data_IF_367063392060
#
_entry.id   IF_367063392060
#
_cell.length_a   1.000
_cell.length_b   1.000
_cell.length_c   1.000
_cell.angle_alpha   90.00
_cell.angle_beta   90.00
_cell.angle_gamma   90.00
#
_symmetry.space_group_name_H-M   'P 1'
#
loop_
_entity.id
_entity.type
_entity.pdbx_description
1 polymer ?
#
# COMPACT_ATOMS: atom_id res chain seq x y z
N UNK A 1 -1.02 15.30 -9.22
CA UNK A 1 -1.63 15.39 -8.04
C UNK A 1 -2.80 15.80 -7.75
N UNK A 2 -3.66 16.06 -8.89
CA UNK A 2 -5.05 16.74 -8.76
C UNK A 2 -5.61 15.34 -9.35
N UNK A 3 -6.18 14.23 -8.78
CA UNK A 3 -7.00 13.51 -8.80
C UNK A 3 -6.76 12.16 -8.32
N UNK A 4 -5.55 12.10 -6.98
CA UNK A 4 -5.00 10.32 -6.95
C UNK A 4 -6.04 10.01 -5.83
N UNK A 5 -6.95 8.97 -5.97
CA UNK A 5 -7.20 8.23 -4.68
C UNK A 5 -6.42 7.70 -3.59
N UNK A 6 -5.40 7.20 -4.23
CA UNK A 6 -4.37 6.74 -2.84
C UNK A 6 -3.34 8.00 -2.30
N UNK A 7 -3.38 9.31 -2.73
CA UNK A 7 -3.07 10.05 -2.13
C UNK A 7 -4.23 10.67 -1.00
N UNK A 8 -5.56 10.57 -1.78
CA UNK A 8 -6.58 11.38 -0.89
C UNK A 8 -6.73 9.91 0.48
N UNK A 9 -6.74 8.69 0.58
CA UNK A 9 -6.12 8.03 1.83
C UNK A 9 -5.04 7.94 2.59
N UNK A 10 -3.89 8.42 1.93
CA UNK A 10 -2.95 8.80 2.85
C UNK A 10 -2.84 9.95 3.66
N UNK A 11 -4.19 11.33 2.81
CA UNK A 11 -4.44 12.68 3.80
C UNK A 11 -5.46 12.39 4.53
N UNK A 12 -6.38 10.93 4.44
CA UNK A 12 -7.62 10.83 5.37
C UNK A 12 -8.39 11.33 4.62
N UNK A 13 -8.48 11.59 3.44
CA UNK A 13 -9.85 12.61 2.49
C UNK A 13 -10.55 11.42 2.37
N UNK A 14 -10.30 10.14 1.46
CA UNK A 14 -10.71 9.11 1.51
C UNK A 14 -10.90 7.84 2.86
N UNK A 15 -12.02 7.29 2.67
CA UNK A 15 -11.97 5.91 3.87
C UNK A 15 -10.84 5.06 3.23
N UNK A 16 -10.46 4.32 4.26
CA UNK A 16 -9.96 3.07 3.90
C UNK A 16 -9.32 2.34 5.49
N UNK A 17 -9.62 1.26 5.18
CA UNK A 17 -9.34 -0.04 6.13
C UNK A 17 -7.65 -0.29 6.57
N UNK A 18 -7.09 0.48 7.08
CA UNK A 18 -5.91 1.07 7.00
C UNK A 18 -5.35 -0.39 8.45
N UNK A 19 -4.25 -1.34 7.91
CA UNK A 19 -3.78 -2.51 9.02
C UNK A 19 -2.67 -1.96 8.99
N UNK A 20 -1.93 -1.49 8.30
CA UNK A 20 -0.17 -1.16 8.49
C UNK A 20 0.02 0.13 8.08
N UNK A 21 1.13 1.33 8.67
CA UNK A 21 1.79 2.63 8.18
C UNK A 21 3.03 2.41 9.06
N UNK A 22 3.97 3.03 8.11
CA UNK A 22 5.39 3.58 8.45
C UNK A 22 5.30 5.05 8.51
N UNK A 23 6.72 6.04 8.55
CA UNK A 23 6.99 7.22 7.84
C UNK A 23 6.75 7.12 6.44
N UNK A 24 6.99 6.15 5.24
CA UNK A 24 7.07 5.95 4.22
C UNK A 24 5.86 5.30 3.53
N UNK A 25 5.52 3.98 3.89
CA UNK A 25 4.49 3.25 3.17
C UNK A 25 3.25 3.38 4.51
N UNK A 26 2.09 2.92 3.61
CA UNK A 26 1.10 2.36 4.16
C UNK A 26 0.48 1.11 3.24
N UNK A 27 -0.06 0.25 4.02
CA UNK A 27 -1.37 -0.39 3.75
C UNK A 27 -2.63 -0.76 4.18
N UNK A 28 -3.43 -1.26 2.71
CA UNK A 28 -4.87 -1.35 3.70
C UNK A 28 -5.64 -2.06 2.66
N UNK A 29 -6.52 -2.74 3.32
CA UNK A 29 -7.62 -3.48 2.48
C UNK A 29 -8.13 -3.33 1.06
N UNK A 30 -7.92 -3.86 0.30
CA UNK A 30 -8.75 -3.68 -1.06
C UNK A 30 -10.32 -3.73 -0.71
N UNK A 31 -10.93 -2.27 -1.70
CA UNK A 31 -12.75 -2.26 -1.47
C UNK A 31 -13.22 -3.50 -2.31
N UNK A 32 -12.26 -4.31 -3.17
CA UNK A 32 -12.31 -5.28 -5.11
C UNK A 32 -11.43 -6.39 -4.56
N UNK A 33 -11.50 -6.94 -2.92
CA UNK A 33 -10.56 -8.43 -2.76
C UNK A 33 -11.36 -9.71 -3.40
N UNK A 34 -10.34 -10.22 -4.41
CA UNK A 34 -10.72 -11.65 -4.88
C UNK A 34 -10.16 -12.88 -3.75
N UNK A 35 -9.59 -13.12 -2.71
CA UNK A 35 -9.08 -13.67 -1.79
C UNK A 35 -9.41 -13.09 -0.39
N UNK A 36 -9.54 -13.45 1.16
CA UNK A 36 -9.32 -13.01 2.20
C UNK A 36 -8.08 -12.41 2.04
N UNK A 37 -7.88 -10.88 3.18
CA UNK A 37 -6.41 -10.33 3.30
C UNK A 37 -5.86 -9.79 2.25
N UNK A 38 -6.56 -9.76 1.13
CA UNK A 38 -5.85 -8.64 -0.22
C UNK A 38 -5.52 -7.60 -0.13
N UNK A 39 -4.37 -7.37 0.16
CA UNK A 39 -4.08 -5.73 0.86
C UNK A 39 -3.26 -4.89 -0.43
N UNK A 40 -3.60 -3.60 -0.47
CA UNK A 40 -2.86 -2.83 -1.28
C UNK A 40 -2.01 -1.80 -0.12
N UNK A 41 -0.41 -1.89 -0.78
CA UNK A 41 0.40 -1.51 -0.05
C UNK A 41 1.30 -0.36 -1.37
N UNK A 42 1.18 0.65 -0.39
CA UNK A 42 1.73 2.03 -1.48
C UNK A 42 2.40 2.93 -1.06
N UNK A 43 3.35 3.69 -1.25
CA UNK A 43 3.93 4.76 -0.60
C UNK A 43 3.43 5.39 -0.56
N UNK A 44 3.98 6.17 0.68
CA UNK A 44 3.26 7.62 0.98
C UNK A 44 3.45 9.23 -0.16
N UNK A 45 4.86 8.58 -0.52
CA UNK A 45 5.23 8.95 -2.01
C UNK A 45 4.12 9.36 -3.24
N UNK A 46 4.06 10.50 -4.13
CA UNK A 46 3.42 9.46 -4.68
C UNK A 46 4.45 9.72 -6.17
N UNK A 47 4.13 8.24 -7.29
CA UNK A 47 4.58 8.06 -8.06
C UNK A 47 3.62 7.51 -9.36
N UNK A 48 4.44 7.69 -10.39
CA UNK A 48 3.45 6.92 -11.67
C UNK A 48 3.37 5.43 -11.30
N UNK A 49 2.36 5.13 -12.14
CA UNK A 49 1.78 3.05 -11.84
C UNK A 49 2.99 2.45 -12.69
N UNK A 50 3.86 2.92 -13.28
CA UNK A 50 5.10 1.90 -13.58
C UNK A 50 6.25 1.65 -12.99
N UNK A 51 6.41 0.95 -12.63
CA UNK A 51 6.70 0.11 -11.31
C UNK A 51 8.14 0.34 -11.87
N UNK A 52 9.12 -0.22 -13.36
CA UNK A 52 10.23 -0.60 -13.30
C UNK A 52 10.83 1.18 -13.76
N UNK A 53 9.88 2.43 -13.25
CA UNK A 53 10.39 4.28 -13.42
C UNK A 53 11.01 4.39 -11.87
N UNK A 54 10.79 3.75 -10.72
CA UNK A 54 11.45 3.64 -9.39
C UNK A 54 12.63 3.35 -9.78
N UNK A 55 13.39 4.17 -8.24
CA UNK A 55 14.74 4.04 -8.38
C UNK A 55 14.68 2.28 -7.71
N UNK A 56 15.82 1.44 -7.77
CA UNK A 56 15.71 0.59 -7.03
C UNK A 56 15.34 0.13 -5.16
N UNK A 57 16.12 1.23 -4.75
CA UNK A 57 15.74 1.83 -3.25
C UNK A 57 14.37 1.86 -3.30
N UNK A 58 13.64 2.40 -3.82
CA UNK A 58 12.33 2.41 -3.86
C UNK A 58 11.18 1.38 -4.26
N UNK A 59 11.66 0.61 -5.30
CA UNK A 59 11.04 -0.28 -5.57
C UNK A 59 11.19 -1.27 -4.64
N UNK A 60 12.47 -1.76 -4.21
CA UNK A 60 13.09 -2.31 -3.05
C UNK A 60 12.13 -2.30 -1.64
N UNK A 61 12.10 -1.35 -1.06
CA UNK A 61 11.55 -1.02 -0.13
C UNK A 61 10.08 -1.15 -0.33
N UNK A 62 8.87 -1.03 -1.16
CA UNK A 62 7.94 -1.69 -1.72
C UNK A 62 7.37 -2.82 -1.03
N UNK A 63 8.44 -3.79 -1.74
CA UNK A 63 8.24 -5.31 -1.62
C UNK A 63 8.33 -5.43 0.04
N UNK A 64 9.50 -4.87 0.75
CA UNK A 64 9.63 -4.76 2.21
C UNK A 64 8.51 -4.26 2.78
N UNK A 65 7.96 -3.40 2.51
CA UNK A 65 6.49 -2.92 3.03
C UNK A 65 5.51 -3.74 2.86
N UNK A 66 5.62 -4.59 1.67
CA UNK A 66 4.73 -5.38 1.80
C UNK A 66 4.57 -6.87 2.08
N UNK A 67 5.71 -7.31 2.35
CA UNK A 67 6.17 -8.21 3.94
C UNK A 67 5.75 -7.42 5.21
N UNK A 68 5.93 -6.55 5.34
CA UNK A 68 5.55 -5.69 7.09
C UNK A 68 4.25 -5.48 6.99
N UNK A 69 3.47 -5.45 6.14
CA UNK A 69 1.72 -5.50 5.82
C UNK A 69 0.81 -6.90 5.85
N UNK A 70 1.65 -7.59 5.43
CA UNK A 70 1.40 -9.41 5.37
C UNK A 70 1.82 -9.71 6.76
N UNK A 71 2.21 -9.22 7.65
CA UNK A 71 2.36 -10.05 8.97
C UNK A 71 1.57 -9.41 9.78
N UNK A 72 0.79 -8.40 9.71
CA UNK A 72 -0.49 -7.80 10.34
C UNK A 72 -1.64 -8.46 9.99
N UNK A 73 -1.83 -9.65 8.97
CA UNK A 73 -3.03 -10.08 8.59
C UNK A 73 -2.92 -11.67 9.64
N UNK A 74 -4.40 -12.18 9.68
CA UNK A 74 -4.45 -13.20 10.60
C UNK A 74 -4.09 -14.58 9.79
N UNK A 75 -3.36 -14.96 10.10
CA UNK A 75 -2.38 -16.16 9.43
C UNK A 75 -2.03 -16.51 7.84
N UNK A 76 -1.14 -17.36 7.35
CA UNK A 76 -0.91 -17.24 6.11
C UNK A 76 -2.21 -17.52 5.19
N UNK A 77 -2.46 -16.23 4.58
CA UNK A 77 -3.82 -16.87 3.65
C UNK A 77 -2.85 -17.44 2.51
N UNK A 78 -3.74 -18.78 1.60
CA UNK A 78 -2.93 -19.10 0.62
C UNK A 78 -2.68 -18.23 -0.94
#
# INVERSE_FOLDING_TARGET
MSNCIFCEIITRKSPAHVIWEDNDYIAFLSIYPNTPGVTVVIPKKHYGSYAFELSDDNLSGLIIASKRGSDQLPGHYP
#
